data_IF_549198206283
#
_entry.id   IF_549198206283
#
_cell.length_a   1.000
_cell.length_b   1.000
_cell.length_c   1.000
_cell.angle_alpha   90.00
_cell.angle_beta   90.00
_cell.angle_gamma   90.00
#
_symmetry.space_group_name_H-M   'P 1'
#
loop_
_entity.id
_entity.type
_entity.pdbx_description
1 polymer ?
#
# COMPACT_ATOMS: atom_id res chain seq x y z
N UNK A 1 -5.41 -4.55 -31.75
CA UNK A 1 -3.90 -4.36 -30.52
C UNK A 1 -3.29 -4.84 -31.27
N UNK A 2 -1.97 -4.44 -31.99
CA UNK A 2 -0.89 -4.50 -32.49
C UNK A 2 0.71 -4.71 -31.61
N UNK A 3 0.47 -4.77 -30.27
CA UNK A 3 1.76 -5.02 -29.32
C UNK A 3 2.27 -3.55 -29.36
N UNK A 4 2.27 -2.61 -29.35
CA UNK A 4 2.65 -1.16 -29.69
C UNK A 4 1.97 -0.24 -28.32
N UNK A 5 0.46 -1.30 -27.79
CA UNK A 5 0.38 -0.04 -26.34
C UNK A 5 0.45 -0.98 -25.46
N UNK A 6 1.12 -0.37 -24.50
CA UNK A 6 1.54 -1.23 -23.25
C UNK A 6 1.44 -0.37 -21.73
N UNK A 7 0.76 -1.05 -21.23
CA UNK A 7 0.35 -0.24 -19.73
C UNK A 7 1.38 -0.94 -18.47
N UNK A 8 2.04 -0.26 -17.74
CA UNK A 8 2.68 -0.72 -16.68
C UNK A 8 1.44 -0.36 -15.48
N UNK A 9 1.23 -0.75 -14.85
CA UNK A 9 0.41 -0.54 -14.08
C UNK A 9 0.35 -1.71 -12.59
N UNK A 10 0.02 -0.80 -11.08
CA UNK A 10 -0.06 -1.03 -9.75
C UNK A 10 -1.69 -1.90 -10.21
N UNK A 11 -1.34 -3.22 -10.28
CA UNK A 11 -2.25 -4.15 -10.62
C UNK A 11 -3.07 -3.97 -9.94
N UNK A 12 -2.91 -4.60 -8.54
CA UNK A 12 -3.57 -4.93 -7.22
C UNK A 12 -4.87 -3.28 -7.05
N UNK A 13 -4.40 -2.54 -7.30
CA UNK A 13 -5.14 -1.30 -7.10
C UNK A 13 -6.25 -1.16 -8.35
N UNK A 14 -5.02 -1.28 -9.62
CA UNK A 14 -6.13 -0.69 -10.69
C UNK A 14 -6.77 -1.88 -11.32
N UNK A 15 -6.42 -2.67 -11.76
CA UNK A 15 -7.05 -4.08 -11.80
C UNK A 15 -8.34 -4.67 -10.81
N UNK A 16 -7.62 -4.61 -9.76
CA UNK A 16 -8.40 -5.49 -8.47
C UNK A 16 -8.65 -5.32 -7.57
N UNK A 17 -8.39 -3.56 -6.70
CA UNK A 17 -9.11 -3.14 -6.16
C UNK A 17 -10.24 -2.19 -6.62
N UNK A 18 -10.30 -0.92 -7.78
CA UNK A 18 -10.99 -0.53 -7.97
C UNK A 18 -12.25 -1.18 -8.57
N UNK A 19 -12.78 -1.85 -9.00
CA UNK A 19 -13.97 -2.42 -8.90
C UNK A 19 -15.38 -2.14 -7.71
N UNK A 20 -13.87 -2.50 -6.50
CA UNK A 20 -14.95 -2.09 -5.62
C UNK A 20 -15.15 -0.97 -4.62
N UNK A 21 -14.56 -0.52 -5.52
CA UNK A 21 -14.50 1.04 -4.77
C UNK A 21 -15.15 2.32 -5.85
N UNK A 22 -15.62 1.88 -6.80
CA UNK A 22 -16.11 2.78 -7.75
C UNK A 22 -17.24 2.26 -8.66
N UNK A 23 -18.19 2.80 -8.40
CA UNK A 23 -20.10 2.27 -9.12
C UNK A 23 -19.69 2.00 -10.05
N UNK A 24 -18.80 2.66 -11.23
CA UNK A 24 -18.59 2.76 -12.55
C UNK A 24 -17.59 2.96 -12.74
N UNK A 25 -16.74 1.82 -13.95
CA UNK A 25 -15.48 2.16 -13.85
C UNK A 25 -15.59 2.58 -16.17
N UNK A 26 -14.97 2.92 -16.14
CA UNK A 26 -14.75 3.51 -17.61
C UNK A 26 -14.06 2.37 -18.64
N UNK A 27 -13.97 1.12 -18.31
CA UNK A 27 -13.13 0.07 -18.41
C UNK A 27 -13.26 -1.14 -17.59
N UNK A 28 -13.39 -2.92 -18.10
CA UNK A 28 -13.54 -3.77 -17.82
C UNK A 28 -12.59 -4.27 -17.11
N UNK A 29 -11.82 -4.68 -15.76
CA UNK A 29 -10.64 -4.98 -15.45
C UNK A 29 -9.91 -6.25 -16.22
N UNK A 30 -11.61 -7.33 -16.34
CA UNK A 30 -11.02 -8.46 -16.51
C UNK A 30 -11.31 -9.00 -18.00
N UNK A 31 -11.78 -7.85 -18.69
CA UNK A 31 -12.12 -8.19 -20.25
C UNK A 31 -11.13 -7.01 -21.35
N UNK A 32 -11.19 -6.22 -20.74
CA UNK A 32 -10.47 -5.06 -21.76
C UNK A 32 -8.54 -5.18 -21.79
N UNK A 33 -8.26 -6.27 -21.24
CA UNK A 33 -7.03 -6.32 -20.89
C UNK A 33 -6.30 -7.73 -21.12
N UNK A 34 -5.16 -7.67 -21.61
CA UNK A 34 -4.48 -9.48 -20.99
C UNK A 34 -3.36 -9.25 -20.44
N UNK A 35 -3.02 -10.04 -19.30
CA UNK A 35 -2.04 -10.02 -18.56
C UNK A 35 -0.46 -10.26 -19.53
N UNK A 36 0.34 -10.08 -19.19
CA UNK A 36 1.88 -10.23 -20.07
C UNK A 36 2.47 -10.50 -19.10
N UNK A 37 3.08 -10.31 -17.95
CA UNK A 37 3.94 -10.32 -16.37
C UNK A 37 3.43 -9.72 -15.14
N UNK A 38 3.95 -10.68 -14.03
CA UNK A 38 3.97 -9.58 -12.88
C UNK A 38 5.47 -8.99 -13.07
N UNK A 39 5.70 -7.60 -12.22
CA UNK A 39 6.81 -6.96 -12.39
C UNK A 39 7.44 -6.96 -11.29
N UNK A 40 6.74 -6.79 -10.36
CA UNK A 40 7.41 -6.45 -8.65
C UNK A 40 6.07 -6.87 -7.60
N UNK A 41 6.58 -7.37 -6.52
CA UNK A 41 5.67 -7.34 -5.65
C UNK A 41 6.47 -6.42 -4.54
N UNK A 42 5.23 -5.47 -3.81
CA UNK A 42 5.37 -4.36 -2.98
C UNK A 42 4.65 -4.19 -1.87
N UNK A 43 5.48 -4.77 -0.09
CA UNK A 43 4.71 -4.72 0.67
C UNK A 43 4.64 -3.39 1.07
N UNK A 44 3.33 -2.88 2.08
CA UNK A 44 2.89 -1.88 2.15
C UNK A 44 3.63 -1.72 3.89
N UNK A 45 3.93 -0.62 4.39
CA UNK A 45 3.94 -0.18 5.44
C UNK A 45 3.54 0.70 6.75
N UNK A 46 2.98 0.71 8.05
CA UNK A 46 2.53 1.64 8.92
C UNK A 46 3.75 2.25 9.12
N UNK A 47 3.79 3.75 9.24
CA UNK A 47 5.01 4.60 9.62
C UNK A 47 4.16 5.65 10.38
N UNK A 48 5.04 5.95 11.30
CA UNK A 48 5.32 6.92 12.21
C UNK A 48 5.94 8.27 12.32
N UNK A 49 6.26 9.11 12.55
CA UNK A 49 7.03 10.31 12.66
C UNK A 49 8.48 9.63 13.99
N UNK A 50 9.07 9.57 13.88
CA UNK A 50 10.52 8.92 13.83
C UNK A 50 10.78 10.18 15.72
N UNK A 51 10.04 11.18 15.81
CA UNK A 51 10.06 11.69 17.27
C UNK A 51 9.12 10.88 18.26
N UNK A 52 7.77 10.26 17.46
CA UNK A 52 7.09 9.94 18.00
C UNK A 52 7.08 8.93 19.08
N UNK A 53 6.72 8.73 20.48
CA UNK A 53 7.20 7.99 21.30
C UNK A 53 6.75 6.23 21.31
N UNK A 54 6.28 6.13 19.62
CA UNK A 54 5.36 4.80 19.66
C UNK A 54 6.58 4.34 18.86
N UNK A 55 6.73 2.98 19.07
CA UNK A 55 7.88 2.46 18.37
C UNK A 55 7.20 0.95 18.32
N UNK A 56 5.84 0.41 18.40
CA UNK A 56 5.34 -0.82 17.72
C UNK A 56 4.10 -0.79 17.59
N UNK A 57 3.52 -1.61 16.76
CA UNK A 57 2.06 -1.48 16.46
C UNK A 57 1.46 -1.55 17.49
N UNK A 58 1.40 -2.45 18.52
CA UNK A 58 0.63 -2.09 19.84
C UNK A 58 0.96 -0.80 20.48
N UNK A 59 2.00 -0.26 20.92
CA UNK A 59 2.20 1.85 20.86
C UNK A 59 1.02 2.25 20.02
N UNK A 60 1.36 2.25 18.79
CA UNK A 60 0.56 2.62 17.75
C UNK A 60 -1.20 3.06 18.36
N UNK A 61 -1.34 1.62 18.36
CA UNK A 61 -2.97 1.35 18.95
C UNK A 61 -3.29 2.18 19.97
N UNK A 62 -2.16 2.24 21.74
CA UNK A 62 -2.36 2.48 22.76
C UNK A 62 -2.79 4.32 22.33
N UNK A 63 -2.13 4.78 21.54
CA UNK A 63 -1.81 6.42 21.46
C UNK A 63 -2.80 6.56 21.19
N UNK A 64 -3.34 5.86 20.00
CA UNK A 64 -4.59 6.67 18.97
C UNK A 64 -5.90 6.32 19.92
N UNK A 65 -5.78 5.75 20.42
CA UNK A 65 -6.78 5.45 21.47
C UNK A 65 -7.11 6.25 22.39
N UNK A 66 -6.02 7.10 22.43
CA UNK A 66 -6.06 8.51 23.22
C UNK A 66 -7.01 9.56 22.97
N UNK A 67 -7.00 9.75 21.57
CA UNK A 67 -7.18 10.63 20.94
C UNK A 67 -8.54 10.60 20.15
N UNK A 68 -9.33 11.92 19.99
CA UNK A 68 -10.54 11.69 19.46
C UNK A 68 -10.66 11.61 17.48
N UNK A 69 -11.47 10.58 17.84
CA UNK A 69 -11.77 9.58 16.41
C UNK A 69 -10.89 8.72 16.69
N UNK A 70 -9.80 8.38 17.12
CA UNK A 70 -8.94 7.43 17.56
C UNK A 70 -7.61 7.87 16.75
N UNK A 71 -7.68 9.55 16.23
CA UNK A 71 -6.56 10.23 15.51
C UNK A 71 -6.66 10.01 13.91
N UNK A 72 -6.15 10.28 13.61
CA UNK A 72 -5.93 10.82 11.75
C UNK A 72 -4.94 9.46 11.23
N UNK A 73 -5.17 9.42 9.80
CA UNK A 73 -4.30 8.50 9.47
C UNK A 73 -3.82 8.77 7.61
N UNK A 74 -3.11 8.97 7.17
CA UNK A 74 -2.48 9.56 5.78
C UNK A 74 -2.22 8.19 4.86
N UNK A 75 -2.83 8.43 3.43
CA UNK A 75 -3.00 7.28 2.25
C UNK A 75 -3.24 7.91 0.91
N UNK A 76 -2.67 7.67 -0.35
CA UNK A 76 -2.73 8.34 -1.16
C UNK A 76 -2.99 7.22 -2.71
N UNK A 77 -3.40 5.82 -2.41
CA UNK A 77 -3.82 4.52 -2.94
C UNK A 77 -4.73 3.54 -2.81
N UNK A 78 -5.44 3.39 -2.98
CA UNK A 78 -6.93 2.29 -3.04
C UNK A 78 -6.17 0.92 -2.08
N UNK A 79 -4.85 0.45 -2.04
CA UNK A 79 -4.98 -0.83 -1.74
C UNK A 79 -4.25 0.20 0.10
N UNK A 80 -3.12 1.03 -0.09
CA UNK A 80 -3.22 1.71 1.19
C UNK A 80 -4.44 2.04 1.97
N UNK A 81 -5.53 2.51 1.61
CA UNK A 81 -6.85 2.69 1.81
C UNK A 81 -6.99 1.77 2.42
N UNK A 82 -7.42 -0.17 1.76
CA UNK A 82 -7.61 -1.48 2.05
C UNK A 82 -7.07 -1.74 3.31
N UNK A 83 -5.71 -1.03 3.40
CA UNK A 83 -4.28 -1.54 4.35
C UNK A 83 -5.01 -1.18 5.42
N UNK A 84 -4.97 0.70 5.47
CA UNK A 84 -5.92 1.21 6.63
C UNK A 84 -6.50 0.83 7.18
N UNK A 85 -8.00 0.92 6.02
CA UNK A 85 -9.35 0.11 7.02
C UNK A 85 -9.24 -1.44 7.51
N UNK A 86 -8.60 -2.47 7.06
CA UNK A 86 -8.28 -3.57 7.81
C UNK A 86 -7.29 -3.63 8.92
N UNK A 87 -6.42 -2.46 9.08
CA UNK A 87 -6.28 -2.44 10.47
C UNK A 87 -6.71 -1.98 11.46
N UNK A 88 -7.80 -1.06 11.20
CA UNK A 88 -8.95 -0.12 11.85
C UNK A 88 -9.68 -1.58 12.23
N UNK A 89 -10.50 -2.02 11.41
CA UNK A 89 -11.14 -2.91 11.86
C UNK A 89 -10.53 -4.19 12.98
N UNK A 90 -9.28 -4.68 12.24
CA UNK A 90 -8.92 -5.68 13.00
C UNK A 90 -8.01 -4.99 14.75
N UNK A 91 -8.05 -3.56 14.97
CA UNK A 91 -7.84 -2.64 15.87
C UNK A 91 -9.05 -2.20 16.80
N UNK A 92 -9.72 -2.55 16.01
CA UNK A 92 -10.83 -2.17 16.79
C UNK A 92 -11.05 -0.22 16.71
N UNK A 93 -10.84 0.27 16.03
CA UNK A 93 -10.47 1.98 15.81
C UNK A 93 -11.36 2.59 14.65
N UNK A 94 -11.28 3.84 15.62
CA UNK A 94 -12.27 4.78 14.65
C UNK A 94 -11.69 5.63 13.68
N UNK A 95 -10.21 5.37 13.99
CA UNK A 95 -9.47 6.73 12.67
C UNK A 95 -9.94 7.00 11.63
N UNK A 96 -9.44 8.21 11.91
CA UNK A 96 -10.01 9.22 10.21
C UNK A 96 -9.40 8.98 9.36
N UNK A 97 -9.81 9.24 7.79
CA UNK A 97 -8.95 9.27 6.90
C UNK A 97 -8.61 10.41 6.40
N UNK A 98 -7.14 10.73 5.56
CA UNK A 98 -6.73 11.88 5.17
C UNK A 98 -6.48 11.56 4.36
N UNK A 99 -6.77 11.97 2.88
CA UNK A 99 -6.47 11.13 1.30
C UNK A 99 -5.16 12.50 1.10
N UNK A 100 -4.27 11.87 0.83
CA UNK A 100 -3.28 12.68 -0.46
C UNK A 100 -2.55 12.15 -1.65
N UNK A 101 -2.66 13.14 -2.64
CA UNK A 101 -2.42 13.01 -3.71
C UNK A 101 -1.14 12.13 -4.21
N UNK A 102 -0.07 12.37 -3.37
CA UNK A 102 1.39 11.86 -3.57
C UNK A 102 1.99 11.24 -2.42
N UNK A 103 2.81 10.67 -2.04
CA UNK A 103 3.74 10.03 -1.05
C UNK A 103 4.80 11.41 -0.36
N UNK A 104 4.94 12.53 -1.05
CA UNK A 104 5.94 13.17 -0.68
C UNK A 104 4.74 14.28 0.54
N UNK A 105 3.36 14.62 -0.40
CA UNK A 105 2.44 15.22 0.75
C UNK A 105 2.02 14.30 1.87
N UNK A 106 2.28 13.40 1.63
CA UNK A 106 1.45 12.22 3.26
C UNK A 106 2.47 12.22 3.96
N UNK A 107 4.15 12.16 3.70
CA UNK A 107 4.78 11.84 4.51
C UNK A 107 5.41 13.84 5.52
N UNK A 108 5.00 15.05 4.29
CA UNK A 108 5.10 16.48 4.97
C UNK A 108 4.10 15.86 6.31
N UNK A 109 2.46 15.63 5.70
CA UNK A 109 1.51 15.25 6.40
C UNK A 109 1.69 14.90 7.94
N UNK A 110 2.57 13.43 7.99
CA UNK A 110 3.05 12.63 8.65
C UNK A 110 3.98 13.76 10.10
N UNK A 111 4.90 14.20 9.19
CA UNK A 111 6.34 15.53 10.01
C UNK A 111 5.82 16.36 10.43
N UNK A 112 4.34 17.16 9.87
CA UNK A 112 3.57 18.17 10.23
C UNK A 112 2.86 17.95 11.09
N UNK A 113 2.38 17.01 11.79
CA UNK A 113 2.01 16.27 13.10
C UNK A 113 0.08 16.40 12.55
N UNK A 114 -0.38 16.69 11.18
CA UNK A 114 -1.62 16.42 10.71
C UNK A 114 -2.09 14.99 10.43
N UNK A 115 -1.50 14.13 10.71
CA UNK A 115 -1.54 12.70 10.72
C UNK A 115 -0.85 12.19 11.88
N UNK A 116 -1.24 10.94 12.42
CA UNK A 116 -1.02 10.22 12.98
C UNK A 116 0.43 8.82 12.70
N UNK A 117 -0.27 8.60 11.39
CA UNK A 117 0.55 7.37 10.85
C UNK A 117 0.25 7.55 9.34
N UNK A 118 1.47 6.86 8.43
CA UNK A 118 0.87 6.98 6.99
C UNK A 118 0.89 5.43 6.64
N UNK A 119 0.25 5.07 5.51
CA UNK A 119 0.25 4.20 5.15
C UNK A 119 0.53 4.31 3.68
N UNK A 120 1.85 3.59 3.27
CA UNK A 120 2.61 3.16 2.25
C UNK A 120 3.63 2.45 1.86
N UNK A 121 3.36 2.41 0.14
CA UNK A 121 4.83 1.52 0.24
C UNK A 121 6.12 1.25 0.71
N UNK A 122 6.36 0.39 1.18
CA UNK A 122 7.41 0.39 2.11
C UNK A 122 8.90 0.62 0.92
N UNK A 123 9.19 0.57 -0.10
CA UNK A 123 9.94 1.09 -0.66
C UNK A 123 10.15 2.79 -0.54
N UNK A 124 9.49 3.33 -0.88
CA UNK A 124 9.06 5.27 -0.60
C UNK A 124 9.86 5.13 1.20
N UNK A 125 9.32 4.25 2.10
CA UNK A 125 9.12 4.81 3.02
C UNK A 125 10.89 4.60 3.65
N UNK A 126 11.28 3.43 2.96
CA UNK A 126 13.00 2.30 3.56
C UNK A 126 13.68 3.61 3.23
N UNK A 127 13.60 4.52 2.77
CA UNK A 127 14.73 5.68 2.14
C UNK A 127 14.49 7.05 3.44
N UNK A 128 13.27 7.14 3.52
CA UNK A 128 13.34 7.93 4.89
C UNK A 128 13.21 7.39 6.53
N UNK A 129 12.86 6.19 6.50
CA UNK A 129 13.13 5.60 8.14
C UNK A 129 14.99 5.32 8.00
N UNK A 130 15.53 5.02 6.94
CA UNK A 130 16.94 5.47 6.96
C UNK A 130 17.72 6.23 7.19
N UNK A 131 17.21 7.50 6.50
CA UNK A 131 17.18 9.06 7.25
C UNK A 131 16.93 9.46 8.83
N UNK A 132 16.59 8.47 9.44
CA UNK A 132 15.76 8.97 10.45
C UNK A 132 14.37 10.14 10.75
N UNK A 133 13.82 9.48 9.69
CA UNK A 133 12.91 10.66 9.33
C UNK A 133 11.31 10.09 10.30
N UNK A 134 11.45 9.22 9.67
CA UNK A 134 9.93 8.13 10.22
C UNK A 134 10.68 6.53 10.86
N UNK A 135 9.74 6.09 11.40
CA UNK A 135 10.13 4.81 12.14
C UNK A 135 8.57 3.91 11.11
N UNK A 136 9.43 2.89 10.82
CA UNK A 136 8.54 2.12 10.44
C UNK A 136 7.86 1.06 11.59
N UNK A 137 6.57 0.98 11.71
CA UNK A 137 6.20 0.41 12.85
C UNK A 137 5.95 -0.95 12.10
N UNK A 138 5.37 -1.38 11.36
CA UNK A 138 5.27 -2.90 10.89
C UNK A 138 5.18 -3.00 8.96
N UNK A 139 5.50 -3.81 8.43
CA UNK A 139 5.33 -4.48 6.68
C UNK A 139 4.38 -5.20 7.13
N UNK A 140 3.15 -5.11 5.95
CA UNK A 140 2.12 -5.53 5.56
C UNK A 140 2.47 -7.28 4.61
N UNK A 141 3.53 -7.45 4.32
CA UNK A 141 3.74 -8.89 3.81
C UNK A 141 3.40 -10.02 5.05
N UNK A 142 3.18 -11.51 4.30
CA UNK A 142 3.73 -12.42 5.32
C UNK A 142 4.67 -12.59 6.01
N UNK A 143 5.81 -12.01 5.45
CA UNK A 143 7.22 -12.56 6.20
C UNK A 143 7.71 -10.43 6.09
N UNK A 144 9.15 -11.26 6.78
CA UNK A 144 9.87 -9.58 6.51
C UNK A 144 10.41 -9.27 5.39
N UNK A 145 10.14 -7.72 5.16
CA UNK A 145 10.99 -7.41 4.02
C UNK A 145 12.73 -7.78 4.13
N UNK A 146 12.80 -8.12 3.17
CA UNK A 146 14.63 -8.57 3.22
C UNK A 146 15.54 -6.85 2.87
N UNK A 147 14.69 -5.91 2.11
CA UNK A 147 15.38 -4.55 2.91
C UNK A 147 15.41 -4.05 3.97
N UNK A 148 14.46 -4.49 4.94
CA UNK A 148 13.89 -4.25 6.48
C UNK A 148 13.65 -5.41 7.55
N UNK A 149 14.84 -5.91 7.38
CA UNK A 149 14.80 -7.03 8.28
C UNK A 149 14.49 -7.42 9.48
N UNK A 150 15.17 -5.59 10.15
CA UNK A 150 14.47 -5.46 11.40
C UNK A 150 12.97 -4.96 11.89
N UNK A 151 12.21 -4.68 10.63
CA UNK A 151 10.54 -4.20 10.85
C UNK A 151 9.69 -5.57 10.76
N UNK A 152 9.42 -5.89 11.92
CA UNK A 152 7.83 -6.78 12.17
C UNK A 152 6.76 -6.76 11.40
N UNK A 153 6.53 -7.98 10.70
CA UNK A 153 4.99 -7.43 9.93
C UNK A 153 3.92 -7.68 10.94
N UNK A 154 3.21 -7.54 10.38
CA UNK A 154 1.72 -6.92 11.18
C UNK A 154 0.76 -8.37 11.70
N UNK A 155 1.97 -9.03 11.26
CA UNK A 155 1.47 -10.86 11.63
C UNK A 155 2.20 -11.06 13.05
N UNK A 156 3.08 -10.50 13.07
CA UNK A 156 4.04 -10.61 14.44
C UNK A 156 3.61 -9.64 15.17
N UNK A 157 3.01 -8.57 14.67
CA UNK A 157 2.68 -7.43 15.68
C UNK A 157 1.18 -7.78 16.23
N UNK A 158 0.52 -9.13 16.21
CA UNK A 158 -0.52 -9.20 16.98
C UNK A 158 -1.71 -9.33 15.69
N UNK A 159 -1.63 -9.41 14.85
CA UNK A 159 -3.08 -9.04 13.71
C UNK A 159 -3.11 -10.34 13.02
N UNK A 160 -3.17 -11.76 13.51
CA UNK A 160 -3.00 -12.95 12.61
C UNK A 160 -3.91 -12.58 11.36
N UNK A 161 -3.18 -13.37 10.40
CA UNK A 161 -3.50 -13.09 9.08
C UNK A 161 -3.83 -11.90 8.45
N UNK A 162 -3.21 -11.15 8.73
CA UNK A 162 -3.28 -9.36 8.22
C UNK A 162 -2.37 -9.79 7.27
N UNK A 163 -2.47 -9.68 6.13
CA UNK A 163 -1.59 -9.61 5.04
C UNK A 163 -2.26 -9.12 3.59
N UNK A 164 -1.69 -7.91 3.28
CA UNK A 164 -1.73 -7.25 1.70
C UNK A 164 -0.30 -6.54 1.14
N UNK A 165 -0.45 -7.38 0.13
CA UNK A 165 0.69 -7.09 -1.02
C UNK A 165 0.32 -6.17 -2.15
N UNK A 166 0.72 -4.69 -2.51
CA UNK A 166 0.71 -4.28 -4.00
C UNK A 166 1.55 -5.12 -4.80
N UNK A 167 0.89 -5.82 -6.14
CA UNK A 167 1.85 -5.89 -6.79
C UNK A 167 1.25 -5.30 -8.23
N UNK A 168 2.49 -5.12 -9.13
CA UNK A 168 2.89 -4.31 -10.58
C UNK A 168 2.96 -5.60 -11.32
N UNK A 169 2.10 -5.24 -12.27
CA UNK A 169 2.45 -5.97 -13.93
C UNK A 169 2.22 -5.03 -15.31
N UNK A 170 2.41 -5.69 -16.37
CA UNK A 170 2.47 -5.53 -17.40
C UNK A 170 1.16 -6.24 -17.92
N UNK A 171 0.28 -5.11 -18.42
CA UNK A 171 -0.42 -5.54 -19.61
C UNK A 171 -0.80 -4.78 -20.75
N UNK A 172 -1.70 -5.80 -21.95
CA UNK A 172 -1.62 -4.90 -22.83
C UNK A 172 -3.29 -4.96 -23.19
N UNK A 173 -3.91 -4.25 -24.20
CA UNK A 173 -5.18 -4.43 -24.90
C UNK A 173 -5.81 -5.55 -24.84
N UNK A 174 -7.14 -6.00 -24.24
CA UNK A 174 -7.51 -7.37 -25.10
C UNK A 174 -7.66 -7.50 -26.44
N UNK A 175 -7.06 -8.71 -26.64
CA UNK A 175 -7.28 -8.99 -28.54
C UNK A 175 -6.29 -9.20 -29.05
N UNK A 176 -5.04 -8.67 -28.08
CA UNK A 176 -3.44 -8.39 -28.80
C UNK A 176 -3.49 -10.01 -28.62
N UNK A 177 -2.85 -10.31 -30.23
CA UNK A 177 -2.10 -11.24 -30.51
C UNK A 177 -1.28 -12.55 -29.61
N UNK A 178 -1.47 -13.59 -29.31
CA UNK A 178 -0.45 -14.65 -27.97
C UNK A 178 0.84 -14.08 -28.34
N UNK A 179 1.07 -14.63 -30.00
CA UNK A 179 2.45 -14.19 -29.96
C UNK A 179 3.21 -13.20 -29.49
N UNK A 180 2.65 -11.81 -29.69
CA UNK A 180 2.91 -10.63 -29.45
C UNK A 180 3.26 -10.88 -27.88
N UNK A 181 1.81 -11.15 -26.98
CA UNK A 181 2.11 -11.25 -25.66
C UNK A 181 3.44 -12.35 -24.77
N UNK A 182 3.62 -13.57 -25.45
CA UNK A 182 4.36 -14.23 -25.19
C UNK A 182 6.07 -13.66 -25.69
N UNK A 183 6.47 -12.95 -26.68
CA UNK A 183 7.29 -12.29 -26.93
C UNK A 183 7.69 -11.08 -25.58
N UNK A 184 7.01 -10.17 -25.45
CA UNK A 184 6.59 -9.35 -24.49
C UNK A 184 6.69 -10.07 -23.26
N UNK A 185 6.63 -11.19 -22.80
CA UNK A 185 6.83 -11.62 -21.45
C UNK A 185 7.97 -12.62 -21.10
N UNK A 186 9.07 -12.37 -22.36
CA UNK A 186 10.12 -13.48 -22.50
C UNK A 186 10.89 -12.19 -21.93
N UNK A 187 10.60 -10.62 -22.20
CA UNK A 187 11.75 -9.66 -22.05
C UNK A 187 11.85 -9.73 -20.87
#
# INVERSE_FOLDING_TARGET
>A
PDGYTVLFTPASSMLAAQPHFFKKLSFDPLKDFTSVAPLAWLPFAIAVDAKSPVKTVGDLVASLRKKPEDGFYGMGSNTGFGTAELFKEMAGLKTVQVPYKSAPQGLAGLLGGQIDFLVWDATFMSGHARAGRIRIVAVTSATRSSSLPEVPTMMESGFPGFEISSWWGVVVPAGTPRPIVAKLAGW
#
